data_IF_350469095608
#
_entry.id   IF_350469095608
#
_cell.length_a   1.000
_cell.length_b   1.000
_cell.length_c   1.000
_cell.angle_alpha   90.00
_cell.angle_beta   90.00
_cell.angle_gamma   90.00
#
_symmetry.space_group_name_H-M   'P 1'
#
loop_
_entity.id
_entity.type
_entity.pdbx_description
1 polymer ?
#
# COMPACT_ATOMS: atom_id res chain seq x y z
N UNK A 1 11.96 -0.11 -17.91
CA UNK A 1 10.45 -0.12 -17.78
C UNK A 1 10.38 0.82 -17.20
N UNK A 2 8.55 1.12 -16.25
CA UNK A 2 8.64 3.04 -16.14
C UNK A 2 9.46 3.06 -15.01
N UNK A 3 9.64 2.35 -13.65
CA UNK A 3 10.89 2.57 -12.92
C UNK A 3 11.73 2.59 -13.46
N UNK A 4 12.73 2.14 -14.25
CA UNK A 4 13.81 2.65 -14.59
C UNK A 4 13.70 3.84 -15.67
N UNK A 5 12.96 4.18 -16.67
CA UNK A 5 12.67 5.11 -17.01
C UNK A 5 12.93 6.46 -16.21
N UNK A 6 12.05 6.58 -15.37
CA UNK A 6 12.69 7.40 -14.03
C UNK A 6 13.50 7.50 -13.39
N UNK A 7 14.27 6.65 -13.51
CA UNK A 7 15.57 6.84 -12.96
C UNK A 7 16.24 7.65 -13.65
N UNK A 8 16.17 6.95 -15.54
CA UNK A 8 16.99 7.54 -16.18
C UNK A 8 16.68 8.95 -16.60
N UNK A 9 15.35 9.38 -16.09
CA UNK A 9 14.81 10.70 -16.44
C UNK A 9 13.63 10.88 -15.65
N UNK A 10 14.26 12.07 -14.64
CA UNK A 10 13.37 11.63 -13.35
C UNK A 10 12.10 13.07 -14.25
N UNK A 11 10.97 12.58 -13.01
CA UNK A 11 9.58 13.25 -13.49
C UNK A 11 9.71 14.13 -12.60
N UNK A 12 9.72 15.51 -12.03
CA UNK A 12 9.23 16.64 -11.25
C UNK A 12 8.59 17.50 -11.70
N UNK A 13 7.79 17.61 -10.23
CA UNK A 13 6.53 18.20 -10.59
C UNK A 13 6.82 19.99 -9.48
N UNK A 14 7.14 20.88 -10.10
CA UNK A 14 7.16 21.91 -9.33
C UNK A 14 5.89 23.27 -9.39
N UNK A 15 5.39 23.60 -7.97
CA UNK A 15 4.09 23.77 -7.81
C UNK A 15 3.98 24.72 -6.47
N UNK A 16 2.88 25.36 -6.09
CA UNK A 16 2.35 25.52 -4.78
C UNK A 16 1.01 24.38 -4.39
N UNK A 17 1.36 24.47 -3.18
CA UNK A 17 -0.28 23.67 -2.42
C UNK A 17 0.02 21.80 -3.27
N UNK A 18 1.17 21.46 -3.49
CA UNK A 18 1.19 20.18 -4.04
C UNK A 18 1.10 18.89 -3.41
N UNK A 19 0.05 18.99 -2.52
CA UNK A 19 -0.56 17.62 -1.75
C UNK A 19 -1.45 17.12 -2.33
N UNK A 20 -1.78 15.57 -2.41
CA UNK A 20 -2.89 14.94 -3.15
C UNK A 20 -3.56 14.81 -1.56
N UNK A 21 -4.97 15.16 -1.80
CA UNK A 21 -5.99 15.00 -1.11
C UNK A 21 -6.87 13.67 -1.27
N UNK A 22 -6.48 12.11 -0.78
CA UNK A 22 -7.32 11.20 -1.40
C UNK A 22 -8.84 11.08 -0.97
N UNK A 23 -9.38 12.40 -0.37
CA UNK A 23 -10.66 12.45 -0.15
C UNK A 23 -11.51 13.13 -0.82
N UNK A 24 -10.70 14.25 -1.41
CA UNK A 24 -11.08 15.46 -2.09
C UNK A 24 -12.63 15.11 -3.29
N UNK A 25 -12.33 13.78 -3.58
CA UNK A 25 -14.03 13.41 -4.54
C UNK A 25 -15.05 13.14 -3.50
N UNK A 26 -14.29 12.93 -2.29
CA UNK A 26 -15.63 11.53 -1.45
C UNK A 26 -16.03 13.17 -0.27
N UNK A 27 -15.47 14.23 -0.54
CA UNK A 27 -16.01 15.66 0.56
C UNK A 27 -16.25 16.58 -0.59
N UNK A 28 -16.54 16.17 -1.93
CA UNK A 28 -16.71 17.52 -3.01
C UNK A 28 -15.84 18.73 -2.52
N UNK A 29 -14.34 18.50 -2.03
CA UNK A 29 -13.11 19.61 -2.07
C UNK A 29 -12.66 19.48 -3.53
N UNK A 30 -12.10 20.28 -3.84
CA UNK A 30 -11.45 21.17 -5.18
C UNK A 30 -9.89 20.49 -4.94
N UNK A 31 -9.51 19.39 -5.43
CA UNK A 31 -7.81 19.47 -5.65
C UNK A 31 -7.01 20.94 -6.29
N UNK A 32 -5.93 20.68 -5.99
CA UNK A 32 -4.73 21.85 -6.84
C UNK A 32 -4.50 21.51 -8.15
N UNK A 33 -4.14 22.17 -8.95
CA UNK A 33 -3.61 22.02 -10.26
C UNK A 33 -2.22 20.61 -10.18
N UNK A 34 -1.40 20.92 -9.08
CA UNK A 34 -0.69 20.31 -8.41
C UNK A 34 -1.15 19.06 -8.21
N UNK A 35 -2.16 18.86 -7.11
CA UNK A 35 -2.33 17.42 -6.77
C UNK A 35 -3.30 16.72 -7.66
N UNK A 36 -3.63 16.95 -8.41
CA UNK A 36 -4.43 16.69 -9.84
C UNK A 36 -3.36 15.72 -10.92
N UNK A 37 -2.14 16.66 -10.56
CA UNK A 37 -1.38 15.68 -11.51
C UNK A 37 -0.37 14.33 -10.90
N UNK A 38 -0.22 14.98 -9.57
CA UNK A 38 0.57 14.34 -8.47
C UNK A 38 -0.51 12.85 -8.42
N UNK A 39 -2.24 13.14 -8.48
CA UNK A 39 -2.92 11.93 -8.30
C UNK A 39 -2.78 11.14 -9.56
N UNK A 40 -2.65 11.73 -10.76
CA UNK A 40 -2.45 11.07 -12.00
C UNK A 40 -0.89 10.07 -12.04
N UNK A 41 0.06 10.56 -11.81
CA UNK A 41 1.49 10.24 -12.11
C UNK A 41 1.10 9.00 -10.81
N UNK A 42 0.66 8.94 -9.58
CA UNK A 42 0.64 7.89 -9.19
C UNK A 42 -0.19 6.93 -9.28
N UNK A 43 -1.38 7.39 -9.77
CA UNK A 43 -2.38 6.47 -10.63
C UNK A 43 -1.64 5.33 -11.73
N UNK A 44 -0.68 6.62 -12.70
CA UNK A 44 -0.09 5.52 -13.82
C UNK A 44 1.34 4.89 -13.12
N UNK A 45 1.64 4.80 -12.04
CA UNK A 45 2.57 4.07 -11.53
C UNK A 45 4.04 5.07 -11.82
N UNK A 46 3.69 5.90 -11.98
CA UNK A 46 5.03 6.88 -12.67
C UNK A 46 5.69 7.42 -10.88
N UNK A 47 6.89 7.39 -11.02
CA UNK A 47 7.43 7.97 -9.45
C UNK A 47 7.99 9.10 -9.86
N UNK A 48 8.11 10.19 -8.96
CA UNK A 48 8.13 11.38 -9.04
C UNK A 48 8.84 12.49 -8.16
N UNK A 49 9.27 13.58 -8.08
CA UNK A 49 9.68 14.26 -7.31
C UNK A 49 8.80 15.78 -6.84
N UNK A 50 8.56 16.58 -6.18
CA UNK A 50 7.70 17.64 -5.82
C UNK A 50 9.26 18.67 -5.37
N UNK A 51 9.04 19.44 -5.76
CA UNK A 51 9.79 21.02 -5.82
C UNK A 51 8.85 22.16 -5.44
N UNK A 52 9.06 23.32 -4.56
CA UNK A 52 8.16 23.79 -4.38
C UNK A 52 8.31 25.32 -5.05
N UNK A 53 7.00 25.77 -5.93
CA UNK A 53 7.64 26.99 -7.08
C UNK A 53 6.39 27.49 -6.87
N UNK A 54 6.56 29.25 -7.55
CA UNK A 54 5.30 29.74 -7.59
C UNK A 54 4.11 29.44 -8.55
N UNK A 55 4.76 28.97 -9.45
CA UNK A 55 4.26 28.35 -10.92
C UNK A 55 4.18 27.10 -10.81
N UNK A 56 3.03 26.39 -11.57
CA UNK A 56 3.14 24.58 -11.96
C UNK A 56 3.47 24.35 -12.74
N UNK A 57 4.85 23.82 -12.65
CA UNK A 57 5.52 23.25 -13.98
C UNK A 57 5.51 21.61 -13.77
N UNK A 58 5.83 20.72 -15.07
CA UNK A 58 6.39 19.10 -15.09
C UNK A 58 7.28 19.26 -15.85
N UNK A 59 8.39 18.19 -15.19
CA UNK A 59 9.50 18.47 -16.16
C UNK A 59 10.13 16.56 -16.40
N UNK A 60 10.54 16.39 -16.80
CA UNK A 60 10.68 14.94 -17.44
C UNK A 60 12.31 15.26 -17.93
N UNK A 61 13.39 14.30 -17.38
CA UNK A 61 14.64 14.40 -17.47
C UNK A 61 15.26 16.27 -18.01
N UNK A 62 14.77 17.11 -17.15
CA UNK A 62 14.83 18.34 -17.40
C UNK A 62 13.84 19.41 -18.55
N UNK A 63 13.65 18.79 -19.31
CA UNK A 63 12.56 19.05 -19.92
C UNK A 63 10.69 19.38 -19.90
N UNK A 64 10.43 20.41 -19.71
CA UNK A 64 9.49 21.00 -19.71
C UNK A 64 8.38 20.19 -20.56
N UNK A 65 7.20 20.22 -19.83
CA UNK A 65 5.93 19.48 -20.41
C UNK A 65 4.87 20.94 -20.27
N UNK A 66 4.95 21.25 -21.26
CA UNK A 66 3.17 21.68 -21.47
C UNK A 66 2.10 21.60 -21.08
N UNK A 67 1.17 21.60 -19.79
CA UNK A 67 0.38 21.83 -19.15
C UNK A 67 -0.81 22.31 -19.61
N UNK A 68 -2.03 21.12 -20.13
CA UNK A 68 -2.75 21.76 -21.27
C UNK A 68 -3.57 22.23 -20.19
N UNK A 69 -4.79 23.38 -20.35
CA UNK A 69 -5.86 23.34 -19.47
C UNK A 69 -7.21 22.29 -19.29
N UNK A 70 -7.27 21.82 -20.24
CA UNK A 70 -8.44 20.97 -20.51
C UNK A 70 -7.48 20.00 -19.41
N UNK A 71 -6.58 19.33 -18.96
CA UNK A 71 -6.34 18.47 -18.01
C UNK A 71 -6.83 18.59 -16.36
N UNK A 72 -6.91 20.35 -16.34
CA UNK A 72 -7.53 20.39 -14.91
C UNK A 72 -8.91 19.91 -14.57
N UNK A 73 -9.51 19.98 -16.18
CA UNK A 73 -11.59 20.25 -15.79
C UNK A 73 -11.60 18.46 -16.30
N UNK A 74 -10.59 17.94 -17.02
CA UNK A 74 -11.23 16.26 -17.12
C UNK A 74 -9.86 15.17 -16.57
N UNK A 75 -9.98 14.75 -15.82
CA UNK A 75 -8.92 13.52 -15.26
C UNK A 75 -9.03 12.31 -16.08
N UNK A 76 -9.33 12.37 -17.25
CA UNK A 76 -9.54 10.95 -18.69
C UNK A 76 -8.37 11.99 -19.51
N UNK A 77 -8.74 13.11 -19.52
CA UNK A 77 -7.59 14.44 -20.94
C UNK A 77 -6.46 14.16 -20.37
N UNK A 78 -6.19 14.13 -18.61
CA UNK A 78 -5.21 14.21 -18.19
C UNK A 78 -4.37 13.51 -18.04
N UNK A 79 -5.21 11.78 -18.14
CA UNK A 79 -4.35 10.85 -17.65
C UNK A 79 -4.03 10.61 -19.03
N UNK A 80 -4.78 10.29 -20.41
CA UNK A 80 -4.31 10.14 -21.66
C UNK A 80 -3.01 11.21 -22.34
N UNK A 81 -3.03 12.37 -22.00
CA UNK A 81 -2.39 13.75 -21.87
C UNK A 81 -1.02 13.46 -21.46
N UNK A 82 -1.22 12.95 -20.35
CA UNK A 82 -0.10 12.78 -19.62
C UNK A 82 1.12 11.44 -20.11
N UNK A 83 0.66 10.51 -20.08
CA UNK A 83 0.43 9.10 -20.80
C UNK A 83 1.20 9.22 -21.89
N UNK A 84 0.39 10.45 -23.09
CA UNK A 84 1.16 10.64 -24.44
C UNK A 84 2.45 11.51 -24.20
N UNK A 85 2.28 12.47 -23.14
CA UNK A 85 3.79 13.28 -23.07
C UNK A 85 4.95 12.56 -22.21
N UNK A 86 4.38 11.66 -21.41
CA UNK A 86 5.88 10.92 -21.35
C UNK A 86 6.16 9.47 -21.88
N UNK A 87 5.32 8.95 -22.52
CA UNK A 87 5.98 8.15 -23.68
C UNK A 87 6.89 8.78 -24.96
N UNK A 88 6.44 10.05 -25.42
CA UNK A 88 6.83 10.65 -26.20
C UNK A 88 8.87 10.72 -25.33
N UNK A 89 8.47 10.72 -24.46
CA UNK A 89 10.70 10.78 -23.65
C UNK A 89 10.67 9.33 -23.10
N UNK A 90 10.12 8.32 -23.42
CA UNK A 90 10.47 7.23 -23.54
C UNK A 90 9.76 5.86 -22.02
N UNK A 91 8.97 6.83 -21.63
CA UNK A 91 7.90 5.88 -20.71
C UNK A 91 7.08 5.00 -21.56
N UNK A 92 6.98 3.40 -20.94
CA UNK A 92 6.14 2.37 -21.32
C UNK A 92 4.98 2.25 -20.92
N UNK A 93 4.09 2.68 -21.30
CA UNK A 93 2.57 2.54 -20.46
C UNK A 93 2.11 1.21 -21.14
N UNK A 94 2.44 0.71 -22.20
CA UNK A 94 2.24 -0.68 -22.85
C UNK A 94 1.95 -1.79 -22.11
N UNK A 95 0.94 -2.78 -21.91
CA UNK A 95 0.81 -3.75 -21.87
C UNK A 95 1.88 -4.60 -21.41
N UNK A 96 2.32 -5.00 -20.30
CA UNK A 96 3.70 -6.08 -20.44
C UNK A 96 2.97 -7.18 -20.35
N UNK A 97 3.06 -7.92 -21.19
CA UNK A 97 2.69 -9.38 -21.29
C UNK A 97 3.78 -10.56 -20.95
N UNK A 98 4.34 -10.38 -19.80
CA UNK A 98 5.47 -11.39 -19.56
C UNK A 98 5.49 -12.77 -20.30
N UNK A 99 7.07 -13.39 -20.88
CA UNK A 99 6.71 -14.54 -21.35
C UNK A 99 6.35 -16.34 -20.29
N UNK A 100 6.09 -17.32 -20.80
CA UNK A 100 4.94 -18.08 -19.94
C UNK A 100 6.10 -17.99 -18.94
N UNK A 101 7.24 -18.58 -19.07
CA UNK A 101 8.16 -18.91 -17.58
C UNK A 101 7.81 -18.38 -17.10
N UNK A 102 7.92 -16.59 -17.03
CA UNK A 102 8.18 -15.58 -15.82
C UNK A 102 6.50 -15.72 -15.17
N UNK A 103 5.44 -16.05 -15.89
CA UNK A 103 4.00 -16.82 -15.55
C UNK A 103 3.91 -17.34 -14.66
N UNK A 104 4.99 -18.79 -15.08
CA UNK A 104 4.66 -19.99 -14.48
C UNK A 104 5.36 -19.47 -12.85
N UNK A 105 6.57 -18.90 -13.01
CA UNK A 105 7.69 -18.47 -12.09
C UNK A 105 6.39 -17.66 -10.93
N UNK A 106 5.83 -16.83 -11.34
CA UNK A 106 4.56 -15.94 -10.36
C UNK A 106 4.05 -17.09 -9.68
N UNK A 107 3.56 -17.63 -10.73
CA UNK A 107 2.70 -18.58 -10.25
C UNK A 107 3.10 -19.35 -9.18
N UNK A 108 4.10 -19.90 -9.14
CA UNK A 108 4.76 -20.57 -8.28
C UNK A 108 5.32 -20.14 -6.88
N UNK A 109 5.97 -19.33 -7.22
CA UNK A 109 5.86 -18.19 -6.01
C UNK A 109 4.74 -17.88 -5.07
N UNK A 110 3.57 -17.36 -5.71
CA UNK A 110 2.39 -16.93 -4.88
C UNK A 110 1.84 -18.23 -4.49
N UNK A 111 2.10 -19.59 -5.22
CA UNK A 111 1.71 -20.96 -4.61
C UNK A 111 2.91 -21.05 -3.20
N UNK A 112 4.32 -21.21 -3.30
CA UNK A 112 4.62 -20.86 -2.01
C UNK A 112 4.99 -20.06 -0.88
N UNK A 113 4.30 -19.23 -1.65
CA UNK A 113 3.60 -17.97 -0.11
C UNK A 113 2.33 -18.23 0.03
N UNK A 114 1.47 -18.80 -0.26
CA UNK A 114 0.07 -19.28 0.31
C UNK A 114 0.50 -20.55 1.20
N UNK A 115 1.30 -21.21 0.55
CA UNK A 115 1.36 -22.44 1.31
C UNK A 115 2.49 -22.11 2.79
N UNK A 116 3.62 -21.20 2.80
CA UNK A 116 4.18 -20.69 3.57
C UNK A 116 2.52 -19.85 4.97
N UNK A 117 1.92 -19.26 4.19
CA UNK A 117 1.15 -18.38 5.17
C UNK A 117 -0.10 -19.32 5.37
N UNK A 118 -0.08 -20.45 5.12
CA UNK A 118 -0.99 -21.63 5.51
C UNK A 118 -0.44 -22.45 6.65
N UNK A 119 0.70 -22.61 6.81
CA UNK A 119 1.36 -23.34 7.60
C UNK A 119 1.68 -21.98 8.75
N UNK A 120 1.66 -20.91 8.95
CA UNK A 120 1.99 -19.95 9.74
C UNK A 120 0.23 -19.40 10.69
N UNK A 121 -0.99 -19.96 9.86
CA UNK A 121 -2.09 -19.54 10.19
C UNK A 121 -2.65 -20.59 10.84
N UNK A 122 -2.45 -21.52 10.60
CA UNK A 122 -2.61 -23.18 11.16
C UNK A 122 -1.60 -23.45 12.40
N UNK A 123 -0.68 -23.33 12.50
CA UNK A 123 0.46 -23.13 13.95
C UNK A 123 -0.46 -21.96 14.87
N UNK A 124 -0.82 -21.17 14.24
CA UNK A 124 -0.96 -19.98 15.42
C UNK A 124 -2.57 -20.67 16.14
N UNK A 125 -3.36 -20.73 15.06
CA UNK A 125 -4.41 -21.31 15.07
C UNK A 125 -4.77 -22.29 15.90
N UNK A 126 -3.89 -23.54 16.53
CA UNK A 126 -3.94 -24.57 17.21
C UNK A 126 -3.31 -24.10 18.13
N UNK A 127 -1.72 -23.18 18.26
CA UNK A 127 -1.49 -22.11 19.56
C UNK A 127 -2.92 -21.38 20.68
N UNK A 128 -3.54 -20.92 19.53
CA UNK A 128 -4.95 -19.98 19.76
C UNK A 128 -5.51 -21.05 20.89
N UNK A 129 -5.93 -22.27 20.22
CA UNK A 129 -6.89 -23.46 21.03
C UNK A 129 -6.17 -23.80 22.50
N UNK A 130 -5.50 -23.95 22.48
CA UNK A 130 -4.95 -24.55 23.70
C UNK A 130 -4.56 -23.30 24.44
N UNK A 131 -4.51 -21.92 24.32
CA UNK A 131 -4.34 -21.01 25.22
C UNK A 131 -5.65 -20.50 25.92
N UNK A 132 -6.71 -20.60 25.35
CA UNK A 132 -7.88 -20.21 26.13
C UNK A 132 -8.90 -21.68 26.20
N UNK A 133 -9.92 -21.44 27.70
CA UNK A 133 -11.18 -22.57 27.88
C UNK A 133 -12.15 -22.28 26.68
N UNK A 134 -12.63 -23.62 26.35
CA UNK A 134 -13.71 -23.57 25.61
C UNK A 134 -14.81 -22.97 25.56
N UNK A 135 -14.81 -22.26 26.74
CA UNK A 135 -16.17 -21.37 27.10
C UNK A 135 -15.86 -20.33 26.80
N UNK A 136 -14.46 -19.36 26.59
CA UNK A 136 -14.21 -18.30 26.22
C UNK A 136 -13.53 -18.14 25.00
N UNK A 137 -13.35 -18.98 24.20
CA UNK A 137 -12.45 -19.50 23.19
C UNK A 137 -12.71 -18.80 22.02
N UNK A 138 -14.04 -18.65 21.78
CA UNK A 138 -14.67 -18.10 20.38
C UNK A 138 -14.61 -16.79 20.74
N UNK A 139 -15.17 -16.23 21.69
CA UNK A 139 -14.69 -14.28 21.75
C UNK A 139 -13.27 -13.81 21.96
N UNK A 140 -12.74 -14.50 22.64
CA UNK A 140 -11.04 -14.12 22.80
C UNK A 140 -10.45 -14.19 21.30
N UNK A 141 -10.74 -15.18 20.52
CA UNK A 141 -10.22 -15.36 19.11
C UNK A 141 -10.63 -14.26 17.98
N UNK A 142 -12.28 -14.11 18.54
CA UNK A 142 -12.87 -13.34 17.44
C UNK A 142 -12.46 -11.96 17.68
N UNK A 143 -12.28 -11.28 18.41
CA UNK A 143 -12.00 -9.53 18.88
C UNK A 143 -10.68 -9.41 18.43
N UNK A 144 -9.94 -10.08 18.39
CA UNK A 144 -8.47 -9.68 17.95
C UNK A 144 -8.23 -10.07 16.12
N UNK A 145 -9.02 -11.36 15.96
CA UNK A 145 -9.43 -11.37 14.75
C UNK A 145 -10.08 -9.98 13.68
N UNK A 146 -11.26 -9.95 14.25
CA UNK A 146 -12.03 -9.08 14.03
C UNK A 146 -10.87 -7.02 13.76
N UNK A 147 -10.35 -6.96 15.06
CA UNK A 147 -9.90 -5.39 14.85
C UNK A 147 -8.40 -6.05 13.70
N UNK A 148 -7.41 -6.87 13.65
CA UNK A 148 -6.95 -7.24 12.43
C UNK A 148 -7.21 -7.01 11.43
N UNK A 149 -8.11 -7.93 11.10
CA UNK A 149 -8.78 -7.83 9.71
C UNK A 149 -9.32 -6.71 9.46
N UNK A 150 -10.06 -6.00 10.18
CA UNK A 150 -11.15 -5.10 10.17
C UNK A 150 -10.31 -3.62 10.08
N UNK A 151 -9.91 -3.76 10.72
CA UNK A 151 -8.70 -1.92 10.92
C UNK A 151 -7.65 -1.83 10.29
N UNK A 152 -6.34 -2.98 10.92
CA UNK A 152 -4.92 -2.98 10.22
C UNK A 152 -5.13 -3.53 8.63
N UNK A 153 -6.19 -4.65 8.35
CA UNK A 153 -6.33 -5.25 6.96
C UNK A 153 -7.36 -4.14 6.29
N UNK A 154 -8.45 -4.21 6.38
CA UNK A 154 -8.75 -3.37 5.46
C UNK A 154 -8.32 -1.62 5.11
N UNK A 155 -8.11 -1.29 6.28
CA UNK A 155 -7.19 0.35 5.77
C UNK A 155 -5.39 0.53 5.00
N UNK A 156 -5.79 -0.84 4.85
CA UNK A 156 -3.70 -1.19 4.67
C UNK A 156 -3.77 -0.28 2.47
N UNK A 157 -5.02 -0.68 1.99
CA UNK A 157 -4.78 -0.20 0.54
C UNK A 157 -4.92 1.30 0.67
N UNK A 158 -5.60 1.75 2.10
CA UNK A 158 -5.48 3.33 2.60
C UNK A 158 -4.65 4.24 2.70
N UNK A 159 -3.84 3.50 3.74
CA UNK A 159 -3.04 3.84 4.03
C UNK A 159 -1.56 3.79 3.03
N UNK A 160 -1.39 2.44 2.35
CA UNK A 160 -0.42 2.13 1.65
C UNK A 160 -0.33 3.38 0.00
N UNK A 161 -1.89 3.32 -0.50
CA UNK A 161 -1.90 4.82 -1.23
C UNK A 161 -1.53 6.06 -0.62
N UNK A 162 -1.93 6.52 0.12
CA UNK A 162 -1.53 7.58 1.23
C UNK A 162 0.10 7.87 0.92
N UNK A 163 1.05 6.80 1.83
CA UNK A 163 2.25 6.47 1.38
C UNK A 163 3.18 6.74 0.14
N UNK A 164 2.19 6.09 -1.24
CA UNK A 164 2.57 6.44 -2.31
C UNK A 164 2.76 7.99 -2.68
N UNK A 165 1.38 8.24 -2.63
CA UNK A 165 1.15 9.89 -3.22
C UNK A 165 1.95 10.61 -2.40
N UNK A 166 2.44 10.56 -0.98
CA UNK A 166 3.33 11.13 -0.51
C UNK A 166 4.52 11.37 -0.58
N UNK A 167 5.21 10.28 -1.38
CA UNK A 167 6.33 9.65 -0.96
C UNK A 167 6.77 9.91 -2.59
N UNK A 168 5.73 9.84 -3.63
CA UNK A 168 5.99 9.69 -4.66
C UNK A 168 6.65 8.42 -5.37
N UNK A 169 6.83 7.33 -4.95
CA UNK A 169 7.44 5.76 -4.60
C UNK A 169 6.52 4.92 -4.72
N UNK A 170 6.37 4.10 -5.34
CA UNK A 170 5.19 2.87 -5.83
C UNK A 170 5.60 2.46 -4.56
N UNK A 171 7.15 2.01 -4.20
CA UNK A 171 7.50 0.80 -3.18
C UNK A 171 7.24 1.12 -1.67
N UNK A 172 7.51 2.82 -1.65
CA UNK A 172 6.65 3.35 0.05
C UNK A 172 5.72 2.50 0.69
N UNK A 173 4.33 2.36 -0.28
CA UNK A 173 3.06 1.52 0.69
C UNK A 173 3.97 0.42 1.52
N UNK A 174 4.83 -0.46 0.99
CA UNK A 174 5.64 -1.62 1.52
C UNK A 174 5.79 -1.28 3.26
N UNK A 175 6.13 -0.40 3.62
CA UNK A 175 6.42 0.30 4.72
C UNK A 175 5.61 -0.27 5.66
N UNK A 176 4.36 0.22 5.65
CA UNK A 176 3.07 -0.18 6.35
C UNK A 176 3.43 -1.57 6.95
N UNK A 177 3.35 -2.05 5.87
CA UNK A 177 3.26 -3.97 6.33
C UNK A 177 4.73 -4.44 7.31
N UNK A 178 5.32 -4.00 6.62
CA UNK A 178 6.64 -3.76 7.17
C UNK A 178 6.62 -3.71 9.09
N UNK A 179 5.97 -2.57 9.09
CA UNK A 179 5.98 -2.03 9.99
C UNK A 179 4.75 -2.97 11.45
N UNK A 180 3.75 -3.62 11.09
CA UNK A 180 2.76 -3.70 11.19
C UNK A 180 3.28 -5.19 11.44
N UNK A 181 3.95 -5.87 10.78
CA UNK A 181 4.59 -7.54 10.89
C UNK A 181 5.96 -7.70 12.21
N UNK A 182 6.58 -6.12 12.37
CA UNK A 182 7.72 -6.20 13.05
C UNK A 182 6.65 -5.78 14.54
N UNK A 183 5.69 -4.92 14.11
CA UNK A 183 5.21 -4.57 15.74
C UNK A 183 4.38 -6.38 16.49
N UNK A 184 3.71 -6.70 15.39
CA UNK A 184 3.24 -7.97 15.60
C UNK A 184 4.52 -9.31 16.19
N UNK A 185 5.86 -8.82 15.79
CA UNK A 185 6.64 -10.07 15.91
C UNK A 185 7.36 -9.70 17.41
N UNK A 186 7.19 -8.38 17.77
CA UNK A 186 7.99 -8.05 18.72
C UNK A 186 6.47 -7.97 20.22
N UNK A 187 5.60 -8.19 19.98
CA UNK A 187 4.42 -8.21 20.63
C UNK A 187 4.75 -10.18 21.08
N UNK A 188 4.70 -11.02 19.98
CA UNK A 188 4.91 -12.33 19.97
C UNK A 188 6.30 -12.50 21.14
N UNK A 189 7.38 -12.11 20.73
CA UNK A 189 8.71 -11.80 21.44
C UNK A 189 8.24 -11.91 22.83
N UNK A 190 7.72 -10.82 23.50
CA UNK A 190 7.79 -10.22 24.77
C UNK A 190 6.58 -10.50 25.23
N UNK A 191 5.64 -10.73 24.72
CA UNK A 191 4.18 -11.08 25.48
C UNK A 191 3.76 -12.84 25.53
N UNK A 192 4.45 -13.32 24.87
CA UNK A 192 3.95 -14.64 24.82
C UNK A 192 4.71 -15.52 26.28
N UNK A 193 4.50 -15.84 27.11
CA UNK A 193 5.28 -16.75 28.42
C UNK A 193 4.70 -17.74 27.75
N UNK A 194 5.92 -18.51 28.22
CA UNK A 194 6.61 -20.21 28.12
C UNK A 194 5.92 -21.07 28.62
N UNK A 195 5.50 -21.61 27.79
CA UNK A 195 4.83 -23.29 28.71
C UNK A 195 3.17 -23.05 28.52
N UNK A 196 2.29 -24.07 28.44
CA UNK A 196 1.09 -24.16 29.08
C UNK A 196 -0.26 -23.07 29.75
N UNK A 197 -0.91 -22.64 29.72
CA UNK A 197 -1.56 -21.36 30.65
C UNK A 197 -1.86 -21.80 31.66
N UNK A 198 -1.23 -21.47 32.45
CA UNK A 198 -1.87 -21.75 34.60
C UNK A 198 -2.98 -20.65 34.71
N UNK A 199 -3.21 -20.07 34.05
CA UNK A 199 -4.08 -18.53 34.84
C UNK A 199 -5.77 -19.27 34.89
N UNK A 200 -6.29 -20.29 34.36
CA UNK A 200 -7.24 -20.68 34.05
C UNK A 200 -7.60 -22.14 34.94
N UNK A 201 -6.57 -22.06 35.92
CA UNK A 201 -6.83 -23.62 36.52
C UNK A 201 -7.73 -23.28 38.55
N UNK A 202 -7.38 -22.43 38.46
CA UNK A 202 -7.71 -21.56 39.69
C UNK A 202 -9.34 -21.66 39.85
N UNK A 203 -9.98 -21.02 38.86
CA UNK A 203 -11.25 -21.04 38.91
C UNK A 203 -12.41 -22.43 38.56
N UNK A 204 -11.83 -23.31 38.24
CA UNK A 204 -12.43 -24.62 38.72
C UNK A 204 -12.58 -25.22 39.79
N UNK A 205 -11.55 -24.60 40.54
CA UNK A 205 -11.24 -25.54 41.85
C UNK A 205 -12.40 -24.84 42.85
N UNK A 206 -12.64 -24.16 42.55
CA UNK A 206 -13.60 -23.06 44.19
C UNK A 206 -15.25 -23.07 43.95
N UNK A 207 -15.55 -23.80 42.90
CA UNK A 207 -17.13 -24.47 42.45
C UNK A 207 -17.66 -25.45 42.28
N UNK A 208 -16.51 -26.80 43.48
CA UNK A 208 -16.91 -28.22 43.07
C UNK A 208 -16.95 -28.25 45.01
#
# INVERSE_FOLDING_TARGET
GLAEAARDKPVVVAGNQCSTDPFAELFDREQSGCGKLLETLTASGVAYSVEPASALTLTVGGEGIALQPEWFEDGMARRDGLQAALTARGFDFARKAPPLANILGIVALLLVLGMLSALTYGSVAALLAELFPPRIRYSSMSIPYHIAAGYLGGFLPLIAGIIVARSGDVYAGLWYTWAVVALGLMVVWWGLPGGPPRDFSDEVASDG
#
